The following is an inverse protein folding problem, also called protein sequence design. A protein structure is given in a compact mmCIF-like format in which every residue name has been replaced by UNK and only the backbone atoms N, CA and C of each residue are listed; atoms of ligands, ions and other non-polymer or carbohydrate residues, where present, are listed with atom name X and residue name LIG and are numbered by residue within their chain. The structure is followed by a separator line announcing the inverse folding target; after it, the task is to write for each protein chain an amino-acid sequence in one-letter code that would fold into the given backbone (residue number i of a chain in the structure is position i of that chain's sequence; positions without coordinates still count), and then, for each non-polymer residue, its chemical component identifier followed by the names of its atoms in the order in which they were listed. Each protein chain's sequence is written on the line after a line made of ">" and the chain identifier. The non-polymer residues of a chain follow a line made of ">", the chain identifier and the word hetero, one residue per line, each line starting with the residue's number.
data_IF_993387078807
#
_entry.id   IF_993387078807
#
_cell.length_a   1.000
_cell.length_b   1.000
_cell.length_c   1.000
_cell.angle_alpha   90.00
_cell.angle_beta   90.00
_cell.angle_gamma   90.00
#
_symmetry.space_group_name_H-M   'P 1'
#
loop_
_entity.id
_entity.type
_entity.pdbx_description
1 polymer ?
#
# COMPACT_ATOMS: atom_id res chain seq x y z
N UNK A 1 13.65 -5.79 15.85
CA UNK A 1 12.25 -4.46 16.50
C UNK A 1 12.06 -4.31 14.58
N UNK A 2 11.19 -5.51 14.26
CA UNK A 2 10.60 -4.50 12.75
C UNK A 2 9.40 -3.47 13.10
N UNK A 3 10.37 -2.09 13.08
CA UNK A 3 9.01 -1.22 13.38
C UNK A 3 8.06 -0.82 12.00
N UNK A 4 6.33 -1.07 12.84
CA UNK A 4 5.11 -1.14 11.79
C UNK A 4 4.83 0.09 11.62
N UNK A 5 5.33 0.97 10.44
CA UNK A 5 4.81 2.15 10.50
C UNK A 5 3.53 3.13 10.55
N UNK A 6 2.80 1.73 10.10
CA UNK A 6 1.46 2.62 9.66
C UNK A 6 0.51 1.61 10.70
N UNK A 7 0.87 1.29 11.59
CA UNK A 7 -0.24 0.74 12.74
C UNK A 7 -0.71 1.76 13.79
N UNK A 8 0.35 2.89 14.12
CA UNK A 8 -0.14 3.38 14.71
C UNK A 8 -0.78 4.49 14.74
N UNK A 9 -2.30 4.70 15.75
CA UNK A 9 -3.61 5.68 15.36
C UNK A 9 -2.92 6.88 15.10
N UNK A 10 -3.65 7.53 14.17
CA UNK A 10 -3.51 9.14 14.01
C UNK A 10 -4.87 10.11 14.80
N UNK A 11 -4.26 10.84 15.21
CA UNK A 11 -5.42 11.67 15.85
C UNK A 11 -5.64 12.68 15.05
N UNK A 12 -6.63 12.99 14.63
CA UNK A 12 -7.56 14.51 13.63
C UNK A 12 -8.34 14.41 14.18
N UNK A 13 -8.75 15.92 14.53
CA UNK A 13 -9.89 16.61 15.71
C UNK A 13 -10.97 16.10 16.71
N UNK A 14 -9.39 15.06 17.41
CA UNK A 14 -10.14 14.82 18.57
C UNK A 14 -10.73 13.39 17.93
N UNK A 15 -10.24 12.60 16.67
CA UNK A 15 -10.28 11.51 16.41
C UNK A 15 -9.36 10.42 16.40
N UNK A 16 -9.39 9.31 16.92
CA UNK A 16 -8.61 8.15 16.97
C UNK A 16 -8.20 7.30 15.20
N UNK A 17 -7.61 7.79 14.38
CA UNK A 17 -8.14 6.80 13.18
C UNK A 17 -6.69 5.74 12.89
N UNK A 18 -6.88 4.60 12.46
CA UNK A 18 -6.17 3.58 12.16
C UNK A 18 -6.47 3.58 10.73
N UNK A 19 -5.60 3.77 10.15
CA UNK A 19 -5.12 3.48 8.58
C UNK A 19 -4.45 1.90 8.36
N UNK A 20 -5.38 0.89 7.29
CA UNK A 20 -4.46 0.08 6.44
C UNK A 20 -3.43 0.99 5.80
N UNK A 21 -2.43 -0.32 5.18
CA UNK A 21 -1.74 0.13 3.98
C UNK A 21 -1.46 -1.10 3.43
N UNK A 22 -1.40 -0.63 1.91
CA UNK A 22 -0.85 -1.85 0.77
C UNK A 22 0.24 -1.20 -0.02
N UNK A 23 0.78 -2.23 -0.77
CA UNK A 23 2.15 -1.95 -1.32
C UNK A 23 2.27 -2.56 -2.48
N UNK A 24 3.23 -2.16 -3.53
CA UNK A 24 3.00 -3.02 -4.52
C UNK A 24 4.53 -2.58 -4.88
N UNK A 25 4.58 -3.62 -5.71
CA UNK A 25 6.18 -3.57 -6.16
C UNK A 25 6.40 -4.29 -7.65
N UNK A 26 7.28 -3.71 -8.42
CA UNK A 26 7.60 -4.24 -9.52
C UNK A 26 8.88 -3.98 -9.46
N UNK A 27 10.05 -5.07 -10.67
CA UNK A 27 11.59 -5.87 -10.95
C UNK A 27 11.45 -5.61 -11.87
N UNK A 28 12.56 -4.76 -12.83
CA UNK A 28 13.44 -4.22 -13.78
C UNK A 28 14.04 -5.47 -13.87
N UNK A 29 14.61 -6.50 -15.18
CA UNK A 29 13.51 -6.10 -15.86
C UNK A 29 12.28 -6.94 -16.40
N UNK A 30 11.64 -7.51 -15.09
CA UNK A 30 10.70 -8.62 -15.51
C UNK A 30 9.33 -7.76 -15.83
N UNK A 31 9.29 -6.65 -15.08
CA UNK A 31 8.27 -6.40 -15.09
C UNK A 31 7.96 -5.46 -15.81
N UNK A 32 9.00 -4.67 -16.37
CA UNK A 32 8.97 -3.48 -17.51
C UNK A 32 10.67 -2.90 -17.52
N UNK A 33 11.17 -2.51 -18.91
CA UNK A 33 12.30 -2.10 -19.19
C UNK A 33 12.53 -0.81 -18.79
N UNK A 34 11.55 0.40 -18.40
CA UNK A 34 11.68 1.63 -18.66
C UNK A 34 10.67 2.22 -17.13
N UNK A 35 10.76 3.38 -16.92
CA UNK A 35 10.00 3.68 -15.49
C UNK A 35 8.26 3.17 -15.81
N UNK A 36 7.93 3.92 -16.65
CA UNK A 36 6.90 4.17 -16.98
C UNK A 36 5.75 2.65 -16.36
N UNK A 37 6.64 1.43 -17.12
CA UNK A 37 6.55 0.51 -17.32
C UNK A 37 6.64 -0.01 -15.63
N UNK A 38 7.85 -0.19 -15.40
CA UNK A 38 7.53 -0.06 -13.77
C UNK A 38 6.51 0.33 -12.61
N UNK A 39 6.76 1.53 -12.90
CA UNK A 39 5.30 2.32 -11.99
C UNK A 39 3.98 1.46 -12.22
N UNK A 40 3.62 1.54 -13.50
CA UNK A 40 2.31 1.03 -13.97
C UNK A 40 2.12 -0.40 -13.71
N UNK A 41 3.29 -1.38 -13.62
CA UNK A 41 2.69 -2.47 -12.76
C UNK A 41 2.84 -2.69 -11.40
N UNK A 42 3.80 -1.59 -10.66
CA UNK A 42 3.82 -1.65 -9.30
C UNK A 42 2.36 -1.11 -8.51
N UNK A 43 1.95 0.14 -9.61
CA UNK A 43 0.20 0.44 -9.14
C UNK A 43 -0.95 -0.67 -9.22
N UNK A 44 -0.26 -1.77 -10.72
CA UNK A 44 -1.14 -2.74 -10.52
C UNK A 44 -1.56 -4.01 -9.09
N UNK A 45 0.09 -3.85 -9.23
CA UNK A 45 0.91 -5.37 -7.80
C UNK A 45 -0.15 -4.32 -6.26
N UNK A 46 0.24 -2.70 -6.30
CA UNK A 46 -0.68 -2.58 -4.89
C UNK A 46 -2.29 -2.35 -4.85
N UNK A 47 -2.93 -2.57 -6.21
CA UNK A 47 -4.27 -2.34 -6.22
C UNK A 47 -4.59 -3.62 -6.01
N UNK A 48 -4.37 -4.85 -6.64
CA UNK A 48 -4.66 -6.08 -5.49
C UNK A 48 -4.15 -6.43 -5.00
N UNK A 49 -2.92 -5.68 -3.91
CA UNK A 49 -2.64 -5.95 -2.63
C UNK A 49 -3.79 -5.36 -1.69
N UNK A 50 -4.77 -4.46 -2.15
CA UNK A 50 -5.53 -3.36 -1.87
C UNK A 50 -7.05 -4.06 -1.54
N UNK A 51 -7.41 -4.64 -2.71
CA UNK A 51 -8.42 -5.37 -2.75
C UNK A 51 -8.50 -7.14 -2.22
N UNK A 52 -7.45 -7.62 -1.40
CA UNK A 52 -6.94 -8.04 -0.71
C UNK A 52 -7.17 -7.96 1.10
N UNK A 53 -7.61 -6.39 1.24
CA UNK A 53 -7.29 -6.11 2.62
C UNK A 53 -8.65 -6.11 3.18
N UNK A 54 -9.02 -6.45 4.68
CA UNK A 54 -10.30 -6.74 4.89
C UNK A 54 -11.08 -5.22 4.80
N UNK A 55 -11.93 -5.33 4.35
CA UNK A 55 -12.74 -3.73 4.38
C UNK A 55 -13.24 -3.33 6.17
N UNK A 56 -12.22 -2.17 6.15
CA UNK A 56 -12.68 -1.78 7.65
C UNK A 56 -14.33 -1.39 7.52
N UNK A 57 -15.32 -2.36 7.67
CA UNK A 57 -16.80 -1.84 8.00
C UNK A 57 -16.72 -0.79 9.43
N UNK A 58 -17.69 0.57 9.22
CA UNK A 58 -17.34 1.42 10.93
C UNK A 58 -18.23 -0.06 11.65
#
# INVERSE_FOLDING_TARGET
>A
MSRRPFTHPIEILGHSLVVSASLGVAIAPKDGQCTNDLIMHADLAMYRANESLPRILP
#
